data_IF_434157938011
#
_entry.id   IF_434157938011
#
_cell.length_a   1.000
_cell.length_b   1.000
_cell.length_c   1.000
_cell.angle_alpha   90.00
_cell.angle_beta   90.00
_cell.angle_gamma   90.00
#
_symmetry.space_group_name_H-M   'P 1'
#
loop_
_entity.id
_entity.type
_entity.pdbx_description
1 polymer ?
#
# COMPACT_ATOMS: atom_id res chain seq x y z
N UNK A 1 -76.87 -36.19 -59.76
CA UNK A 1 -76.98 -35.25 -59.23
C UNK A 1 -76.52 -35.62 -57.58
N UNK A 2 -75.11 -35.35 -57.63
CA UNK A 2 -74.15 -35.80 -56.10
C UNK A 2 -73.12 -34.61 -56.35
N UNK A 3 -73.20 -33.87 -55.23
CA UNK A 3 -72.29 -32.83 -55.50
C UNK A 3 -71.50 -33.40 -53.94
N UNK A 4 -70.18 -33.57 -54.20
CA UNK A 4 -69.44 -33.46 -53.12
C UNK A 4 -69.12 -32.60 -52.20
N UNK A 5 -69.12 -32.74 -50.57
CA UNK A 5 -68.75 -32.03 -49.69
C UNK A 5 -67.39 -32.07 -49.19
N UNK A 6 -66.52 -31.08 -49.36
CA UNK A 6 -65.49 -29.98 -48.59
C UNK A 6 -65.02 -30.70 -47.45
N UNK A 7 -63.75 -30.94 -47.02
CA UNK A 7 -63.76 -31.46 -46.05
C UNK A 7 -63.35 -29.98 -44.56
N UNK A 8 -63.36 -30.17 -43.77
CA UNK A 8 -63.60 -28.65 -42.26
C UNK A 8 -62.27 -28.75 -42.17
N UNK A 9 -61.61 -28.10 -42.14
CA UNK A 9 -59.95 -27.56 -41.60
C UNK A 9 -59.55 -28.13 -40.06
N UNK A 10 -58.51 -28.84 -40.60
CA UNK A 10 -57.32 -28.73 -39.28
C UNK A 10 -57.02 -27.57 -39.26
N UNK A 11 -57.17 -26.65 -39.11
CA UNK A 11 -56.43 -25.04 -38.39
C UNK A 11 -56.45 -24.44 -37.03
N UNK A 12 -56.51 -25.69 -36.18
CA UNK A 12 -56.40 -25.31 -34.83
C UNK A 12 -55.93 -25.18 -33.84
N UNK A 13 -54.86 -26.49 -33.99
CA UNK A 13 -53.35 -26.41 -33.46
C UNK A 13 -52.13 -26.15 -33.76
N UNK A 14 -51.80 -25.13 -34.50
CA UNK A 14 -50.74 -24.44 -34.76
C UNK A 14 -50.19 -23.57 -34.25
N UNK A 15 -51.31 -22.88 -33.30
CA UNK A 15 -51.27 -21.30 -32.31
C UNK A 15 -50.37 -21.83 -30.94
N UNK A 16 -49.98 -23.08 -30.60
CA UNK A 16 -49.82 -23.23 -29.56
C UNK A 16 -48.16 -23.55 -29.56
N UNK A 17 -47.91 -24.36 -30.79
CA UNK A 17 -46.04 -24.57 -30.96
C UNK A 17 -45.14 -23.13 -31.97
N UNK A 18 -46.17 -22.23 -32.34
CA UNK A 18 -45.78 -21.07 -32.86
C UNK A 18 -45.56 -20.13 -31.33
N UNK A 19 -46.54 -20.35 -30.18
CA UNK A 19 -45.89 -19.16 -29.13
C UNK A 19 -44.80 -20.14 -28.11
N UNK A 20 -44.74 -21.56 -28.09
CA UNK A 20 -43.57 -22.14 -27.82
C UNK A 20 -42.34 -21.73 -28.79
N UNK A 21 -41.97 -21.95 -29.27
CA UNK A 21 -40.95 -21.54 -30.73
C UNK A 21 -40.41 -19.98 -30.28
N UNK A 22 -41.41 -19.19 -30.11
CA UNK A 22 -41.27 -17.68 -29.61
C UNK A 22 -40.90 -17.54 -28.33
N UNK A 23 -41.10 -18.37 -27.37
CA UNK A 23 -40.69 -18.18 -26.11
C UNK A 23 -39.26 -18.72 -25.71
N UNK A 24 -39.10 -19.74 -26.41
CA UNK A 24 -37.86 -20.36 -26.23
C UNK A 24 -36.80 -19.77 -26.88
N UNK A 25 -37.28 -18.69 -28.38
CA UNK A 25 -36.15 -17.98 -28.78
C UNK A 25 -36.05 -16.82 -28.18
N UNK A 26 -36.58 -16.13 -27.57
CA UNK A 26 -36.53 -14.84 -26.63
C UNK A 26 -35.92 -15.71 -25.10
N UNK A 27 -36.04 -17.04 -24.40
CA UNK A 27 -35.31 -17.01 -23.18
C UNK A 27 -33.65 -17.57 -23.36
N UNK A 28 -33.65 -18.26 -25.25
CA UNK A 28 -32.01 -17.89 -25.95
C UNK A 28 -31.47 -16.73 -26.17
N UNK A 29 -32.01 -15.88 -26.51
CA UNK A 29 -31.99 -14.71 -26.39
C UNK A 29 -31.41 -13.82 -25.08
N UNK A 30 -32.13 -14.18 -24.38
CA UNK A 30 -32.07 -13.21 -23.08
C UNK A 30 -30.97 -14.00 -22.61
N UNK A 31 -30.70 -14.92 -22.32
CA UNK A 31 -29.15 -15.70 -21.85
C UNK A 31 -28.32 -14.52 -22.52
N UNK A 32 -28.06 -15.08 -24.07
CA UNK A 32 -26.82 -14.71 -24.68
C UNK A 32 -26.49 -13.28 -24.08
N UNK A 33 -27.49 -12.31 -23.91
CA UNK A 33 -28.00 -10.76 -23.74
C UNK A 33 -27.13 -10.80 -22.46
N UNK A 34 -27.72 -11.22 -21.72
CA UNK A 34 -27.37 -11.13 -20.01
C UNK A 34 -25.87 -11.91 -19.50
N UNK A 35 -25.05 -13.26 -20.70
CA UNK A 35 -23.37 -13.52 -20.76
C UNK A 35 -22.82 -11.82 -21.62
N UNK A 36 -23.66 -11.35 -22.59
CA UNK A 36 -22.54 -9.96 -22.74
C UNK A 36 -22.26 -9.31 -22.64
N UNK A 37 -23.39 -8.71 -21.16
CA UNK A 37 -23.40 -7.79 -20.51
C UNK A 37 -22.35 -8.42 -19.10
N UNK A 38 -22.72 -9.31 -18.68
CA UNK A 38 -22.12 -9.40 -17.89
C UNK A 38 -20.13 -10.13 -18.02
N UNK A 39 -20.05 -9.96 -19.21
CA UNK A 39 -18.77 -9.96 -19.33
C UNK A 39 -18.56 -8.67 -19.68
N UNK A 40 -18.57 -7.82 -20.12
CA UNK A 40 -18.26 -6.48 -20.68
C UNK A 40 -18.13 -5.34 -19.25
N UNK A 41 -19.10 -5.87 -18.49
CA UNK A 41 -19.40 -5.15 -17.14
C UNK A 41 -17.67 -5.95 -16.16
N UNK A 42 -17.57 -6.62 -16.34
CA UNK A 42 -16.26 -7.30 -15.68
C UNK A 42 -14.98 -7.06 -16.52
N UNK A 43 -14.81 -7.00 -17.83
CA UNK A 43 -13.89 -6.43 -18.31
C UNK A 43 -13.39 -5.00 -18.05
N UNK A 44 -14.45 -4.14 -18.48
CA UNK A 44 -14.59 -3.13 -17.86
C UNK A 44 -13.76 -2.26 -16.69
N UNK A 45 -14.11 -3.40 -15.32
CA UNK A 45 -13.87 -3.51 -14.62
C UNK A 45 -12.66 -3.45 -14.08
N UNK A 46 -12.19 -4.73 -14.83
CA UNK A 46 -10.74 -5.04 -14.95
C UNK A 46 -9.63 -3.56 -15.25
N UNK A 47 -10.20 -3.38 -16.72
CA UNK A 47 -9.49 -2.28 -17.34
C UNK A 47 -9.27 -1.05 -16.24
N UNK A 48 -10.41 -0.73 -15.87
CA UNK A 48 -10.54 0.66 -14.89
C UNK A 48 -9.40 0.21 -13.59
N UNK A 49 -9.97 -0.71 -12.88
CA UNK A 49 -8.71 -1.38 -12.18
C UNK A 49 -7.03 -1.27 -12.10
N UNK A 50 -7.04 -1.63 -13.44
CA UNK A 50 -5.22 -1.67 -14.09
C UNK A 50 -4.75 -0.22 -14.19
N UNK A 51 -5.99 0.57 -15.29
CA UNK A 51 -5.96 1.91 -14.97
C UNK A 51 -5.19 2.90 -13.99
N UNK A 52 -6.32 2.42 -12.50
CA UNK A 52 -5.92 3.07 -11.64
C UNK A 52 -4.67 2.91 -11.13
N UNK A 53 -4.56 1.66 -10.99
CA UNK A 53 -2.91 0.86 -10.32
C UNK A 53 -1.66 1.55 -11.10
N UNK A 54 -1.81 2.04 -12.51
CA UNK A 54 -0.82 2.08 -13.37
C UNK A 54 -0.89 3.54 -12.84
N UNK A 55 -1.67 4.42 -12.81
CA UNK A 55 -1.61 5.86 -12.04
C UNK A 55 -1.08 6.09 -10.93
N UNK A 56 -1.47 5.10 -9.90
CA UNK A 56 -0.87 4.98 -8.74
C UNK A 56 0.46 5.07 -8.46
N UNK A 57 0.72 3.79 -9.88
CA UNK A 57 2.60 3.41 -9.84
C UNK A 57 3.28 4.95 -10.17
N UNK A 58 2.96 5.73 -11.02
CA UNK A 58 3.51 7.19 -11.74
C UNK A 58 3.35 8.06 -10.85
N UNK A 59 2.06 8.12 -10.05
CA UNK A 59 2.33 8.98 -8.66
C UNK A 59 3.36 8.36 -7.98
N UNK A 60 3.38 7.91 -7.22
CA UNK A 60 4.16 7.19 -6.55
C UNK A 60 6.15 7.40 -6.84
N UNK A 61 6.37 6.85 -8.08
CA UNK A 61 7.82 6.83 -8.75
C UNK A 61 7.67 8.49 -8.73
N UNK A 62 7.13 9.35 -9.40
CA UNK A 62 6.97 10.90 -9.28
C UNK A 62 7.30 11.42 -7.80
N UNK A 63 6.33 10.57 -6.55
CA UNK A 63 7.02 11.04 -5.45
C UNK A 63 8.53 11.69 -4.83
N UNK A 64 8.81 9.18 -5.01
CA UNK A 64 10.07 9.34 -5.04
C UNK A 64 11.40 10.21 -5.44
N UNK A 65 11.21 10.35 -6.28
CA UNK A 65 12.11 11.20 -7.35
C UNK A 65 12.19 12.82 -6.87
N UNK A 66 10.87 13.31 -6.60
CA UNK A 66 10.64 14.51 -6.22
C UNK A 66 11.55 14.50 -4.81
N UNK A 67 11.30 13.49 -3.84
CA UNK A 67 11.94 12.99 -2.33
C UNK A 67 13.10 12.84 -2.51
N UNK A 68 14.22 12.66 -3.84
CA UNK A 68 15.37 12.19 -3.72
C UNK A 68 15.85 13.54 -3.94
N UNK A 69 15.23 14.43 -4.99
CA UNK A 69 15.40 16.31 -5.46
C UNK A 69 15.74 16.88 -3.63
N UNK A 70 14.71 16.48 -2.98
CA UNK A 70 14.42 17.44 -2.19
C UNK A 70 15.41 16.90 -1.01
N UNK A 71 16.10 15.60 -0.76
CA UNK A 71 17.14 15.28 0.22
C UNK A 71 17.96 15.64 -0.58
N UNK A 72 18.88 16.23 -1.53
CA UNK A 72 19.60 16.52 -2.25
C UNK A 72 19.74 18.07 -2.33
N UNK A 73 18.71 18.52 -2.01
CA UNK A 73 18.79 20.03 -1.86
C UNK A 73 18.58 20.44 -0.43
N UNK A 74 18.79 19.48 0.12
CA UNK A 74 18.81 19.75 1.87
C UNK A 74 19.97 19.51 2.40
N UNK A 75 20.78 18.30 1.29
CA UNK A 75 22.26 18.17 1.69
C UNK A 75 23.45 19.27 1.24
N UNK A 76 22.52 19.75 0.27
CA UNK A 76 23.71 20.59 -0.32
C UNK A 76 23.60 22.13 0.24
N UNK A 77 22.37 22.78 0.73
CA UNK A 77 21.94 23.59 1.54
C UNK A 77 21.90 23.95 2.94
N UNK A 78 21.89 22.77 3.73
CA UNK A 78 21.98 23.12 4.75
C UNK A 78 22.86 22.46 5.87
N UNK A 79 23.84 21.19 5.15
CA UNK A 79 24.89 20.26 5.39
C UNK A 79 25.95 21.48 4.86
N UNK A 80 25.99 21.81 4.03
CA UNK A 80 27.57 22.85 3.22
C UNK A 80 27.26 24.08 3.74
N UNK A 81 26.44 24.77 4.52
CA UNK A 81 26.42 25.50 5.15
C UNK A 81 26.01 25.52 6.36
N UNK A 82 27.74 25.89 7.13
CA UNK A 82 27.54 25.52 8.88
C UNK A 82 27.05 27.02 9.39
N UNK A 83 26.48 27.66 8.48
CA UNK A 83 26.03 29.46 9.19
C UNK A 83 24.43 29.20 9.00
N UNK A 84 24.08 28.57 8.30
CA UNK A 84 22.19 27.71 8.64
C UNK A 84 22.45 26.81 9.67
N UNK A 85 22.77 25.65 10.00
CA UNK A 85 22.78 25.30 10.91
C UNK A 85 22.88 25.75 12.22
N UNK A 86 23.76 26.34 12.27
CA UNK A 86 23.77 27.46 13.54
C UNK A 86 22.89 28.40 14.08
N UNK A 87 21.73 28.14 13.00
CA UNK A 87 20.70 29.32 12.94
C UNK A 87 19.25 28.82 13.58
N UNK A 88 19.71 27.23 14.04
CA UNK A 88 18.57 26.19 14.11
C UNK A 88 17.68 26.00 13.16
N UNK A 89 17.80 26.52 12.24
CA UNK A 89 16.76 26.04 11.02
C UNK A 89 16.70 24.71 10.82
N UNK A 90 15.43 23.86 11.44
CA UNK A 90 14.91 22.33 10.95
C UNK A 90 14.59 22.29 10.29
N UNK A 91 14.70 21.07 9.57
CA UNK A 91 14.44 21.12 7.91
C UNK A 91 12.52 21.14 8.51
N UNK A 92 11.93 21.02 9.36
CA UNK A 92 10.07 20.89 9.39
C UNK A 92 9.81 22.84 9.29
N UNK A 93 10.90 23.40 9.40
CA UNK A 93 10.43 24.64 9.39
C UNK A 93 10.69 25.24 8.14
N UNK A 94 11.70 24.98 7.23
CA UNK A 94 12.14 25.73 5.68
C UNK A 94 11.39 24.77 4.57
N UNK A 95 10.26 23.47 5.08
CA UNK A 95 9.49 23.23 4.14
C UNK A 95 8.62 23.54 3.71
N UNK A 96 7.72 24.38 4.85
CA UNK A 96 6.56 25.31 4.42
C UNK A 96 6.98 26.32 3.43
N UNK A 97 8.42 26.41 3.34
CA UNK A 97 8.88 27.61 2.79
C UNK A 97 9.09 27.12 1.41
N UNK A 98 9.31 26.18 0.92
CA UNK A 98 9.97 25.41 -0.29
C UNK A 98 8.78 24.56 -0.98
N UNK A 99 8.06 24.17 -0.09
CA UNK A 99 6.56 23.54 -0.83
C UNK A 99 6.00 24.35 -2.11
N UNK A 100 5.69 25.69 -2.20
CA UNK A 100 5.19 27.06 -2.64
C UNK A 100 5.64 26.71 -3.89
N UNK A 101 6.71 26.41 -3.51
CA UNK A 101 8.40 26.58 -5.20
C UNK A 101 7.79 25.21 -6.69
N UNK A 102 7.91 24.29 -5.86
CA UNK A 102 7.74 23.11 -6.50
C UNK A 102 6.26 23.22 -6.85
N UNK A 103 4.73 23.40 -5.67
CA UNK A 103 3.51 23.13 -6.57
C UNK A 103 2.71 24.31 -7.34
N UNK A 104 4.07 25.39 -7.60
CA UNK A 104 3.29 26.94 -8.50
C UNK A 104 2.84 27.65 -7.92
N UNK A 105 2.41 28.08 -6.56
CA UNK A 105 2.30 29.18 -5.42
C UNK A 105 3.25 29.83 -4.88
N UNK A 106 4.30 30.04 -5.87
CA UNK A 106 5.37 30.93 -5.85
C UNK A 106 5.37 32.65 -6.44
N UNK A 107 4.38 33.43 -5.85
CA UNK A 107 4.61 34.43 -6.54
C UNK A 107 5.86 35.22 -5.84
N UNK A 108 6.11 34.78 -4.75
CA UNK A 108 7.82 35.46 -4.00
C UNK A 108 8.73 34.54 -4.99
N UNK A 109 9.11 33.70 -5.61
CA UNK A 109 9.93 33.15 -6.59
C UNK A 109 10.34 34.11 -7.82
N UNK A 110 9.28 34.58 -8.24
CA UNK A 110 9.30 35.26 -10.14
C UNK A 110 9.87 36.76 -9.34
N UNK A 111 9.97 37.04 -8.16
CA UNK A 111 10.75 38.09 -7.42
C UNK A 111 12.47 37.65 -7.15
N UNK A 112 12.40 36.83 -6.57
CA UNK A 112 13.90 36.10 -6.00
C UNK A 112 14.68 35.18 -6.83
N UNK A 113 13.85 34.54 -8.16
CA UNK A 113 14.72 33.73 -9.14
C UNK A 113 15.25 34.50 -10.96
N UNK A 114 14.22 35.51 -10.82
CA UNK A 114 13.77 36.24 -12.08
C UNK A 114 13.47 35.64 -13.24
N UNK A 115 12.91 33.93 -13.26
CA UNK A 115 12.58 33.38 -14.18
C UNK A 115 11.18 33.02 -13.69
N UNK A 116 9.97 33.62 -14.83
CA UNK A 116 8.82 33.22 -14.84
C UNK A 116 8.48 31.76 -14.98
N UNK A 117 7.85 31.23 -13.46
CA UNK A 117 7.73 29.76 -13.34
C UNK A 117 6.14 30.18 -13.45
N UNK A 118 5.81 30.46 -14.21
CA UNK A 118 4.45 30.31 -14.88
C UNK A 118 3.91 28.94 -15.33
N UNK A 119 3.86 27.46 -14.89
CA UNK A 119 3.47 26.69 -15.47
C UNK A 119 4.47 25.16 -15.49
N UNK A 120 5.00 25.66 -14.83
CA UNK A 120 6.49 24.51 -14.10
C UNK A 120 5.92 23.81 -13.06
N UNK A 121 4.49 23.97 -12.59
CA UNK A 121 4.19 23.54 -11.48
C UNK A 121 2.75 22.46 -11.92
N UNK A 122 3.27 20.83 -11.51
CA UNK A 122 1.92 20.13 -11.10
C UNK A 122 0.77 21.18 -11.08
N UNK A 123 -0.09 21.06 -11.77
CA UNK A 123 -1.56 21.70 -11.65
C UNK A 123 -2.15 20.91 -10.77
N UNK A 124 -1.94 22.29 -9.32
CA UNK A 124 -3.11 21.69 -8.68
C UNK A 124 -4.68 21.58 -8.70
N UNK A 125 -5.17 21.78 -9.78
CA UNK A 125 -6.35 21.63 -10.37
C UNK A 125 -7.08 20.88 -10.02
N UNK A 126 -6.32 19.08 -9.95
CA UNK A 126 -6.75 18.23 -9.88
C UNK A 126 -6.31 16.93 -8.68
N UNK A 127 -5.82 17.61 -7.50
CA UNK A 127 -5.38 16.95 -6.23
C UNK A 127 -4.96 17.78 -5.25
N UNK A 128 -4.97 17.92 -4.37
CA UNK A 128 -4.51 18.18 -2.99
C UNK A 128 -3.50 17.17 -2.42
N UNK A 129 -2.49 16.95 -3.18
CA UNK A 129 -1.89 16.49 -3.22
C UNK A 129 -0.71 16.37 -2.25
N UNK A 130 -0.92 16.41 -0.98
CA UNK A 130 -0.22 16.45 0.40
C UNK A 130 0.88 15.57 0.18
N UNK A 131 2.51 15.73 0.37
CA UNK A 131 3.56 15.06 0.42
C UNK A 131 3.47 14.60 1.68
N UNK A 132 3.13 13.44 2.27
CA UNK A 132 3.20 13.24 3.58
C UNK A 132 4.45 13.26 3.58
N UNK A 133 5.76 14.42 4.05
CA UNK A 133 6.82 14.21 4.14
C UNK A 133 7.48 12.55 4.78
N UNK A 134 8.63 12.40 4.19
CA UNK A 134 9.39 11.41 4.40
C UNK A 134 10.04 11.18 6.44
N UNK A 135 9.51 10.75 7.43
CA UNK A 135 9.33 10.90 8.52
C UNK A 135 11.05 10.41 8.57
N UNK A 136 11.51 11.34 9.36
CA UNK A 136 12.89 10.78 9.76
C UNK A 136 13.40 9.27 9.87
N UNK A 137 13.47 8.08 9.46
CA UNK A 137 13.96 6.67 10.10
C UNK A 137 15.14 6.75 10.80
N UNK A 138 15.93 7.39 11.16
CA UNK A 138 16.74 8.14 11.87
C UNK A 138 16.36 7.98 13.72
N UNK A 139 15.30 8.25 13.64
CA UNK A 139 14.72 7.88 15.08
C UNK A 139 14.19 6.58 15.55
N UNK A 140 14.28 5.58 14.58
CA UNK A 140 13.80 4.17 14.98
C UNK A 140 15.41 3.35 15.13
N UNK A 141 14.99 2.61 16.15
CA UNK A 141 16.13 1.63 16.86
C UNK A 141 16.39 0.86 14.94
N UNK A 142 17.07 0.59 14.71
CA UNK A 142 17.97 -0.60 13.27
C UNK A 142 17.58 -1.75 13.59
N UNK A 143 17.00 -2.69 13.75
CA UNK A 143 17.06 -4.40 14.24
C UNK A 143 17.82 -5.01 13.23
N UNK A 144 18.41 -4.23 11.53
CA UNK A 144 19.35 -5.17 11.17
C UNK A 144 21.04 -4.80 11.60
N UNK A 145 20.98 -4.92 12.99
CA UNK A 145 22.24 -4.37 13.86
C UNK A 145 22.71 -5.57 14.55
N UNK A 146 21.56 -6.45 14.63
CA UNK A 146 22.02 -7.85 15.31
C UNK A 146 22.85 -8.98 14.55
N UNK A 147 23.12 -8.41 13.12
CA UNK A 147 23.25 -9.18 12.00
C UNK A 147 25.26 -9.01 12.40
N UNK A 148 25.63 -8.53 13.20
CA UNK A 148 26.34 -7.97 13.74
C UNK A 148 27.25 -8.30 15.64
N UNK A 149 28.10 -9.29 15.62
CA UNK A 149 27.81 -9.74 16.93
C UNK A 149 28.45 -8.52 17.90
N UNK A 150 28.77 -7.67 17.33
CA UNK A 150 29.60 -6.42 18.19
C UNK A 150 28.17 -5.19 19.20
N UNK A 151 27.01 -5.87 18.39
CA UNK A 151 25.61 -4.37 18.44
C UNK A 151 24.79 -5.15 19.10
N UNK A 152 24.36 -7.01 19.13
CA UNK A 152 23.55 -7.39 19.57
C UNK A 152 22.98 -6.76 20.68
N UNK A 153 24.00 -6.69 21.85
CA UNK A 153 24.15 -7.02 23.75
C UNK A 153 23.22 -4.96 23.48
N UNK A 154 24.02 -3.98 22.46
CA UNK A 154 23.02 -2.94 22.31
C UNK A 154 21.81 -2.81 21.94
N UNK A 155 21.34 -3.54 20.51
CA UNK A 155 20.20 -3.79 20.61
C UNK A 155 19.37 -4.65 21.22
N UNK A 156 19.51 -5.38 22.37
CA UNK A 156 18.61 -6.30 23.28
C UNK A 156 18.48 -5.31 24.64
N UNK A 157 19.34 -4.39 24.96
CA UNK A 157 19.48 -3.46 26.01
C UNK A 157 18.27 -2.75 25.21
N UNK A 158 18.13 -1.95 24.35
CA UNK A 158 17.71 -1.07 23.67
C UNK A 158 16.17 -1.36 24.08
N UNK A 159 15.89 -2.76 22.94
CA UNK A 159 14.75 -3.43 23.30
C UNK A 159 14.14 -3.88 24.40
N UNK A 160 15.06 -4.35 25.51
CA UNK A 160 14.09 -4.95 26.62
C UNK A 160 13.86 -3.43 27.29
N UNK A 161 14.70 -2.52 27.08
CA UNK A 161 14.17 -1.03 28.22
C UNK A 161 13.32 -0.34 27.22
N UNK A 162 12.57 -0.80 25.94
CA UNK A 162 11.31 -0.24 25.28
C UNK A 162 10.06 -0.89 25.92
N UNK A 163 10.33 -2.32 26.13
CA UNK A 163 9.44 -3.32 26.64
C UNK A 163 9.02 -3.17 27.98
N UNK A 164 10.41 -2.97 28.61
CA UNK A 164 10.29 -2.56 30.48
C UNK A 164 9.02 -2.01 31.13
N UNK A 165 8.50 -1.22 29.66
CA UNK A 165 7.53 0.35 30.35
C UNK A 165 6.53 -1.18 31.20
N UNK A 166 5.79 -0.21 31.77
CA UNK A 166 4.52 -0.99 32.73
C UNK A 166 3.22 -1.13 31.85
N UNK A 167 3.30 -0.31 31.11
CA UNK A 167 2.21 -0.36 30.05
C UNK A 167 1.66 -1.64 28.94
N UNK A 168 2.69 -2.17 29.02
CA UNK A 168 2.96 -3.27 28.00
C UNK A 168 3.29 -4.41 29.00
N UNK A 169 2.95 -4.49 29.98
CA UNK A 169 2.69 -5.77 31.37
C UNK A 169 1.64 -6.79 30.91
N UNK A 170 0.46 -5.79 30.93
CA UNK A 170 -0.71 -6.82 29.89
C UNK A 170 -0.36 -7.39 28.90
N UNK A 171 0.72 -7.30 27.77
CA UNK A 171 1.22 -8.14 26.95
C UNK A 171 1.87 -8.64 27.28
N UNK A 172 3.02 -9.29 28.50
CA UNK A 172 3.85 -10.21 28.66
C UNK A 172 3.81 -10.96 29.95
N UNK A 173 3.56 -12.41 30.20
CA UNK A 173 3.17 -12.65 31.33
C UNK A 173 1.83 -13.53 31.28
N UNK A 174 1.47 -13.11 30.46
CA UNK A 174 -0.37 -13.85 29.90
C UNK A 174 0.75 -15.43 29.20
N UNK A 175 -0.36 -16.28 29.23
CA UNK A 175 0.11 -17.44 29.19
C UNK A 175 -0.70 -17.71 27.49
N UNK A 176 -0.11 -18.19 26.57
CA UNK A 176 -0.34 -18.08 25.11
C UNK A 176 -1.15 -19.26 25.38
N UNK A 177 -2.03 -19.41 23.72
CA UNK A 177 -2.87 -20.88 24.12
C UNK A 177 -1.79 -21.97 23.75
N UNK A 178 -0.80 -21.94 23.38
CA UNK A 178 0.46 -23.04 23.31
C UNK A 178 1.11 -23.12 24.83
N UNK A 179 0.72 -22.86 25.88
CA UNK A 179 1.24 -22.90 27.16
C UNK A 179 2.60 -22.36 27.51
N UNK A 180 2.97 -21.20 26.60
CA UNK A 180 3.98 -20.79 26.66
C UNK A 180 3.30 -19.41 27.43
N UNK A 181 4.22 -19.04 28.35
CA UNK A 181 4.78 -17.41 29.01
C UNK A 181 5.31 -16.83 27.76
N UNK A 182 4.68 -15.43 27.41
CA UNK A 182 4.98 -14.61 26.66
C UNK A 182 6.24 -13.79 27.39
N UNK A 183 7.50 -14.00 27.50
CA UNK A 183 8.27 -13.77 28.65
C UNK A 183 8.75 -12.56 27.66
N UNK A 184 9.56 -11.24 28.48
CA UNK A 184 9.98 -9.89 27.38
C UNK A 184 11.21 -10.27 27.03
N UNK A 185 12.27 -10.84 28.20
CA UNK A 185 13.18 -11.91 27.69
C UNK A 185 13.36 -12.62 26.39
N UNK A 186 12.56 -13.75 26.66
CA UNK A 186 12.04 -14.91 25.40
C UNK A 186 12.08 -14.30 24.18
N UNK A 187 10.78 -12.76 24.29
CA UNK A 187 10.66 -12.17 22.94
C UNK A 187 11.54 -11.54 22.27
N UNK A 188 12.12 -10.99 23.15
CA UNK A 188 13.71 -10.16 22.11
C UNK A 188 14.52 -11.11 22.28
N UNK A 189 15.25 -12.17 22.92
CA UNK A 189 15.66 -13.22 22.39
C UNK A 189 15.06 -13.80 20.70
N UNK A 190 14.30 -13.92 20.67
CA UNK A 190 13.69 -14.66 19.56
C UNK A 190 13.76 -13.82 18.45
N UNK A 191 13.36 -12.31 18.85
CA UNK A 191 13.73 -11.30 17.54
C UNK A 191 15.72 -11.27 16.94
N UNK A 192 15.78 -11.75 18.01
CA UNK A 192 17.57 -11.74 17.89
C UNK A 192 17.80 -12.74 16.94
N UNK A 193 17.12 -14.13 17.76
CA UNK A 193 17.69 -15.45 16.62
C UNK A 193 16.70 -15.05 14.93
N UNK A 194 16.26 -14.62 14.82
CA UNK A 194 15.19 -14.50 13.86
C UNK A 194 15.92 -13.46 12.43
N UNK A 195 17.22 -12.52 13.22
CA UNK A 195 17.68 -12.00 12.28
C UNK A 195 19.24 -12.38 12.48
N UNK A 196 20.26 -12.69 13.21
CA UNK A 196 21.60 -13.31 13.11
C UNK A 196 21.27 -14.37 11.94
N UNK A 197 22.27 -14.94 11.73
CA UNK A 197 22.85 -15.62 10.80
C UNK A 197 23.62 -16.83 11.08
N UNK A 198 23.57 -17.03 12.49
CA UNK A 198 24.05 -18.65 13.04
C UNK A 198 22.20 -19.19 13.43
N UNK A 199 22.09 -20.44 13.81
CA UNK A 199 21.39 -21.13 13.74
C UNK A 199 21.40 -21.64 15.18
N UNK A 200 21.95 -20.55 16.64
CA UNK A 200 22.45 -20.81 17.87
C UNK A 200 21.67 -20.30 18.52
N UNK A 201 20.97 -20.91 19.25
CA UNK A 201 19.84 -19.81 20.07
C UNK A 201 20.31 -19.13 21.19
N UNK A 202 20.30 -17.69 21.23
CA UNK A 202 20.71 -16.63 21.94
C UNK A 202 20.37 -16.58 23.64
N UNK A 203 19.65 -17.31 23.85
CA UNK A 203 18.52 -17.56 25.17
C UNK A 203 18.73 -18.59 25.98
N UNK A 204 18.72 -18.66 27.26
CA UNK A 204 18.85 -19.92 27.94
C UNK A 204 17.18 -20.23 28.27
N UNK A 205 16.92 -20.16 27.42
CA UNK A 205 15.01 -20.79 27.67
C UNK A 205 14.34 -21.06 25.89
N UNK A 206 15.00 -21.68 25.02
CA UNK A 206 14.46 -21.79 23.69
C UNK A 206 15.15 -20.65 22.76
N UNK A 207 15.76 -20.54 22.05
CA UNK A 207 16.30 -19.41 21.04
C UNK A 207 15.04 -20.06 20.30
N UNK A 208 13.99 -19.36 19.92
CA UNK A 208 13.57 -19.69 18.59
C UNK A 208 13.93 -19.85 17.11
N UNK A 209 14.83 -20.77 16.92
CA UNK A 209 15.35 -20.95 15.66
C UNK A 209 14.65 -21.71 15.16
N UNK A 210 15.00 -22.30 13.62
CA UNK A 210 14.60 -22.96 12.87
C UNK A 210 13.63 -23.97 12.49
N UNK A 211 14.55 -24.86 13.87
CA UNK A 211 13.64 -25.83 14.16
C UNK A 211 12.23 -25.64 15.14
N UNK A 212 11.86 -24.46 15.65
CA UNK A 212 10.63 -23.80 16.14
C UNK A 212 9.72 -23.74 14.94
N UNK A 213 10.54 -22.59 13.94
CA UNK A 213 9.34 -22.29 12.86
C UNK A 213 8.60 -22.68 11.80
N UNK A 214 9.57 -24.07 11.63
CA UNK A 214 9.10 -24.84 10.67
C UNK A 214 7.82 -26.18 11.39
N UNK A 215 7.68 -26.11 12.40
CA UNK A 215 6.94 -26.92 13.48
C UNK A 215 5.89 -26.29 13.78
N UNK A 216 5.37 -24.52 13.26
CA UNK A 216 4.34 -24.23 13.10
C UNK A 216 3.55 -24.73 12.23
#
# INVERSE_FOLDING_TARGET
>A
MTTPRAPRSLARSQGGFALLMVTMAISILTIVVHVFVFRTKKELRAAVTEGEKTKARYIAYSSMELTKLFLRVQSKVLDNNAMLKNLGLDMGQMLPMIMPIFLGQGSMVNSMLGMNMEGTGLRPDQGTGGIDLYKAEDGKLNLNCAIGASTVDTLKGALLGMFNDRRYDDLFGRNTSDRNILDRLGTVSAIIDFIDIDQAGSGSTGGDEDAYYKSL
#
